data_IF_962139852416
#
_entry.id   IF_962139852416
#
_cell.length_a   1.000
_cell.length_b   1.000
_cell.length_c   1.000
_cell.angle_alpha   90.00
_cell.angle_beta   90.00
_cell.angle_gamma   90.00
#
_symmetry.space_group_name_H-M   'P 1'
#
loop_
_entity.id
_entity.type
_entity.pdbx_description
1 polymer ?
#
# COMPACT_ATOMS: atom_id res chain seq x y z
N UNK A 1 -35.41 3.78 -75.48
CA UNK A 1 -33.79 4.06 -74.33
C UNK A 1 -34.86 4.19 -73.23
N UNK A 2 -35.25 3.20 -72.44
CA UNK A 2 -35.78 3.95 -70.89
C UNK A 2 -35.17 3.23 -70.03
N UNK A 3 -34.16 2.20 -70.28
CA UNK A 3 -34.17 1.10 -69.06
C UNK A 3 -32.22 1.38 -68.53
N UNK A 4 -31.98 2.32 -69.64
CA UNK A 4 -30.53 2.63 -69.49
C UNK A 4 -30.39 3.49 -68.05
N UNK A 5 -31.41 4.17 -67.87
CA UNK A 5 -31.40 5.31 -67.15
C UNK A 5 -31.46 5.32 -65.67
N UNK A 6 -32.27 3.78 -65.34
CA UNK A 6 -31.86 3.17 -63.99
C UNK A 6 -30.80 2.35 -63.33
N UNK A 7 -29.80 1.95 -64.58
CA UNK A 7 -28.75 1.72 -64.18
C UNK A 7 -27.33 2.59 -63.75
N UNK A 8 -28.34 3.80 -63.91
CA UNK A 8 -27.10 4.93 -64.03
C UNK A 8 -27.19 5.59 -62.30
N UNK A 9 -28.15 5.15 -62.35
CA UNK A 9 -28.61 5.79 -60.54
C UNK A 9 -28.26 4.41 -59.19
N UNK A 10 -27.66 3.50 -59.69
CA UNK A 10 -27.51 2.30 -58.79
C UNK A 10 -25.91 2.98 -58.41
N UNK A 11 -25.29 3.82 -59.31
CA UNK A 11 -23.84 3.73 -58.79
C UNK A 11 -23.07 4.98 -57.79
N UNK A 12 -24.53 5.73 -57.43
CA UNK A 12 -23.83 6.63 -56.55
C UNK A 12 -24.15 6.30 -54.99
N UNK A 13 -23.02 5.80 -54.71
CA UNK A 13 -22.56 5.46 -53.01
C UNK A 13 -21.89 6.64 -52.60
N UNK A 14 -22.73 7.38 -51.59
CA UNK A 14 -21.90 8.12 -51.25
C UNK A 14 -21.16 7.71 -50.02
N UNK A 15 -20.05 7.39 -49.77
CA UNK A 15 -18.81 7.20 -48.59
C UNK A 15 -18.93 8.60 -47.51
N UNK A 16 -19.63 8.17 -46.26
CA UNK A 16 -19.96 8.98 -45.33
C UNK A 16 -19.29 8.34 -44.18
N UNK A 17 -18.17 9.25 -43.92
CA UNK A 17 -17.02 9.21 -43.05
C UNK A 17 -17.83 9.67 -41.72
N UNK A 18 -17.65 8.82 -40.68
CA UNK A 18 -18.50 9.79 -39.59
C UNK A 18 -17.23 10.19 -37.83
N UNK A 19 -15.80 10.50 -38.31
CA UNK A 19 -15.06 11.09 -37.45
C UNK A 19 -14.93 12.19 -36.97
N UNK A 20 -14.34 12.35 -35.78
CA UNK A 20 -15.34 13.61 -35.46
C UNK A 20 -13.66 14.46 -34.73
N UNK A 21 -13.17 15.54 -35.41
CA UNK A 21 -11.97 16.35 -34.77
C UNK A 21 -12.60 17.50 -34.22
N UNK A 22 -11.91 17.34 -33.31
CA UNK A 22 -11.45 19.04 -32.18
C UNK A 22 -10.59 19.43 -32.22
N UNK A 23 -10.75 20.43 -32.76
CA UNK A 23 -9.16 21.44 -33.52
C UNK A 23 -8.36 20.78 -34.30
N UNK A 24 -8.68 19.76 -35.22
CA UNK A 24 -8.12 19.31 -36.19
C UNK A 24 -8.97 19.16 -37.43
N UNK A 25 -8.60 18.96 -38.47
CA UNK A 25 -9.24 19.49 -39.60
C UNK A 25 -9.00 18.06 -40.80
N UNK A 26 -8.25 17.36 -40.14
CA UNK A 26 -8.42 16.37 -40.79
C UNK A 26 -7.87 15.30 -39.85
N UNK A 27 -8.88 14.53 -39.40
CA UNK A 27 -8.90 13.41 -37.70
C UNK A 27 -8.35 12.36 -38.45
N UNK A 28 -7.28 12.13 -37.83
CA UNK A 28 -6.53 10.84 -37.96
C UNK A 28 -7.21 9.26 -37.59
N UNK A 29 -8.50 9.64 -36.46
CA UNK A 29 -9.23 8.10 -35.33
C UNK A 29 -10.44 8.56 -35.45
N UNK A 30 -11.19 7.96 -35.12
CA UNK A 30 -12.99 8.40 -34.75
C UNK A 30 -12.73 10.03 -34.07
N UNK A 31 -11.85 9.80 -33.27
CA UNK A 31 -11.95 11.21 -32.36
C UNK A 31 -10.68 11.53 -31.89
N UNK A 32 -10.18 12.94 -32.75
CA UNK A 32 -9.20 13.42 -33.03
C UNK A 32 -9.27 14.68 -32.11
N UNK A 33 -8.19 14.86 -31.55
CA UNK A 33 -8.29 16.52 -30.38
C UNK A 33 -7.16 16.98 -30.10
N UNK A 34 -6.43 18.06 -31.16
CA UNK A 34 -5.55 18.22 -31.39
C UNK A 34 -5.29 19.88 -30.28
N UNK A 35 -4.38 19.50 -29.32
CA UNK A 35 -4.02 21.09 -28.34
C UNK A 35 -3.51 21.69 -29.28
N UNK A 36 -2.96 23.54 -28.47
CA UNK A 36 -2.19 24.05 -28.72
C UNK A 36 -1.03 24.71 -27.82
N UNK A 37 -0.39 24.09 -27.47
CA UNK A 37 0.55 23.99 -27.04
C UNK A 37 1.74 24.73 -26.08
N UNK A 38 1.53 25.95 -27.27
CA UNK A 38 2.47 27.34 -26.69
C UNK A 38 1.71 28.75 -26.21
N UNK A 39 -0.19 28.00 -26.68
CA UNK A 39 -1.18 29.19 -25.89
C UNK A 39 -0.95 29.37 -24.75
N UNK A 40 -0.71 29.81 -23.43
CA UNK A 40 -0.63 29.93 -22.22
C UNK A 40 -2.42 29.64 -21.60
N UNK A 41 -3.35 30.42 -22.57
CA UNK A 41 -4.90 30.78 -22.27
C UNK A 41 -5.29 29.45 -22.52
N UNK A 42 -4.94 28.18 -23.12
CA UNK A 42 -5.41 27.35 -23.98
C UNK A 42 -5.51 25.82 -22.59
N UNK A 43 -6.47 25.22 -22.30
CA UNK A 43 -6.16 24.17 -21.42
C UNK A 43 -6.55 23.18 -21.86
N UNK A 44 -5.45 22.57 -22.68
CA UNK A 44 -5.39 21.38 -23.26
C UNK A 44 -5.66 19.87 -22.46
N UNK A 45 -6.83 19.49 -22.76
CA UNK A 45 -7.54 18.19 -22.15
C UNK A 45 -8.54 17.38 -22.14
N UNK A 46 -9.34 16.50 -22.00
CA UNK A 46 -10.75 16.15 -21.99
C UNK A 46 -11.26 15.94 -20.51
N UNK A 47 -12.18 16.69 -20.16
CA UNK A 47 -12.86 16.03 -19.15
C UNK A 47 -14.23 15.42 -19.08
N UNK A 48 -13.82 14.05 -18.94
CA UNK A 48 -15.11 13.11 -18.56
C UNK A 48 -15.78 13.45 -17.30
N UNK A 49 -17.32 12.62 -17.56
CA UNK A 49 -18.31 13.25 -16.79
C UNK A 49 -17.76 13.01 -15.30
N UNK A 50 -18.20 13.89 -14.96
CA UNK A 50 -17.85 14.53 -13.29
C UNK A 50 -19.13 13.31 -12.34
N UNK A 51 -18.73 12.47 -11.61
CA UNK A 51 -19.85 12.04 -10.98
C UNK A 51 -19.13 11.33 -9.47
N UNK A 52 -20.10 11.80 -8.34
CA UNK A 52 -20.07 10.98 -6.87
C UNK A 52 -19.95 9.17 -7.33
N UNK A 53 -19.22 8.55 -6.27
CA UNK A 53 -19.48 7.50 -6.15
C UNK A 53 -21.23 7.01 -6.07
N UNK A 54 -21.40 7.27 -4.83
CA UNK A 54 -22.76 7.52 -4.71
C UNK A 54 -24.22 7.78 -5.66
N UNK A 55 -23.46 8.47 -6.85
CA UNK A 55 -24.20 8.52 -7.72
C UNK A 55 -24.32 7.57 -8.50
N UNK A 56 -22.91 7.27 -8.87
CA UNK A 56 -22.71 5.90 -9.67
C UNK A 56 -22.88 4.84 -9.67
N UNK A 57 -23.34 4.16 -8.33
CA UNK A 57 -23.84 2.89 -7.90
C UNK A 57 -25.35 3.35 -7.68
N UNK A 58 -25.70 4.26 -8.26
CA UNK A 58 -27.29 4.16 -8.62
C UNK A 58 -27.73 3.95 -10.41
N UNK A 59 -26.54 3.62 -10.96
CA UNK A 59 -26.20 3.32 -12.05
C UNK A 59 -25.89 2.09 -12.52
N UNK A 60 -26.83 1.52 -13.58
CA UNK A 60 -26.34 -0.07 -14.10
C UNK A 60 -25.63 -0.17 -15.61
N UNK A 61 -24.61 -0.16 -15.69
CA UNK A 61 -24.05 0.04 -16.91
C UNK A 61 -24.07 -1.65 -17.30
N UNK A 62 -24.73 -1.16 -19.04
CA UNK A 62 -24.36 -3.12 -19.75
C UNK A 62 -22.69 -3.51 -19.86
N UNK A 63 -23.07 -4.68 -20.84
CA UNK A 63 -22.11 -4.98 -20.91
C UNK A 63 -21.13 -4.41 -22.16
N UNK A 64 -22.20 -3.69 -22.62
CA UNK A 64 -21.81 -2.60 -23.79
C UNK A 64 -21.76 -1.19 -23.92
N UNK A 65 -21.51 -0.87 -22.74
CA UNK A 65 -20.87 -0.26 -22.28
C UNK A 65 -19.82 0.49 -21.47
N UNK A 66 -18.95 -0.66 -21.56
CA UNK A 66 -17.41 -1.10 -21.54
C UNK A 66 -16.47 -0.41 -22.01
N UNK A 67 -15.56 -0.03 -21.20
CA UNK A 67 -15.08 1.80 -21.71
C UNK A 67 -14.99 3.10 -21.46
N UNK A 68 -16.49 2.97 -20.81
CA UNK A 68 -17.02 4.65 -20.75
C UNK A 68 -16.48 4.61 -19.34
N UNK A 69 -15.69 6.26 -19.57
CA UNK A 69 -14.32 6.73 -18.40
C UNK A 69 -15.57 7.69 -17.70
N UNK A 70 -15.22 7.89 -16.59
CA UNK A 70 -15.76 9.24 -15.03
C UNK A 70 -14.76 9.49 -14.53
N UNK A 71 -14.48 10.89 -13.96
CA UNK A 71 -13.88 11.27 -12.86
C UNK A 71 -14.91 11.31 -11.32
N UNK A 72 -14.53 10.44 -10.91
CA UNK A 72 -15.57 10.45 -9.39
C UNK A 72 -14.94 11.43 -8.55
N UNK A 73 -15.90 12.20 -8.03
CA UNK A 73 -15.33 13.50 -7.60
C UNK A 73 -15.03 13.32 -5.35
N UNK A 74 -16.15 11.88 -5.67
CA UNK A 74 -16.16 11.35 -4.19
C UNK A 74 -16.40 9.93 -4.10
N UNK A 75 -15.52 9.36 -3.11
CA UNK A 75 -15.92 7.85 -2.80
C UNK A 75 -17.58 7.39 -2.93
N UNK A 76 -17.44 5.96 -3.10
CA UNK A 76 -18.80 5.75 -2.58
C UNK A 76 -19.09 5.29 -1.20
N UNK A 77 -20.35 5.96 -0.40
CA UNK A 77 -19.99 5.46 0.86
C UNK A 77 -20.58 3.83 1.10
N UNK A 78 -21.01 3.30 -0.07
CA UNK A 78 -21.50 1.67 0.18
C UNK A 78 -21.23 1.14 -1.27
N UNK A 79 -19.35 0.36 -0.91
CA UNK A 79 -19.24 -0.16 -1.97
C UNK A 79 -19.85 -1.58 -2.16
N UNK A 80 -20.17 -1.76 -3.47
CA UNK A 80 -21.16 -3.02 -3.58
C UNK A 80 -21.37 -3.12 -4.91
N UNK A 81 -21.80 -4.02 -5.84
CA UNK A 81 -22.38 -4.11 -7.26
C UNK A 81 -21.19 -3.51 -8.55
N UNK A 82 -21.21 -2.90 -9.36
CA UNK A 82 -20.76 -2.33 -9.73
C UNK A 82 -19.38 -1.82 -9.34
N UNK A 83 -20.15 -0.63 -8.35
CA UNK A 83 -19.33 0.16 -7.56
C UNK A 83 -18.28 -0.08 -6.49
N UNK A 84 -18.29 -1.62 -6.29
CA UNK A 84 -17.53 -1.97 -5.43
C UNK A 84 -16.03 -1.64 -5.25
N UNK A 85 -14.94 -1.15 -6.42
CA UNK A 85 -14.19 -0.67 -6.08
C UNK A 85 -13.92 0.83 -6.14
N UNK A 86 -14.73 1.68 -6.36
CA UNK A 86 -15.04 2.99 -6.29
C UNK A 86 -14.48 3.77 -4.83
N UNK A 87 -13.39 3.95 -4.21
CA UNK A 87 -12.82 3.82 -2.73
C UNK A 87 -11.96 5.17 -3.01
N UNK A 88 -11.42 6.29 -3.86
CA UNK A 88 -11.03 7.28 -4.00
C UNK A 88 -11.19 8.01 -5.00
N UNK A 89 -11.87 9.06 -4.79
CA UNK A 89 -11.65 10.09 -5.61
C UNK A 89 -10.57 10.01 -6.90
N UNK A 90 -11.22 9.98 -8.18
CA UNK A 90 -10.40 9.41 -9.51
C UNK A 90 -10.82 9.57 -10.60
N UNK A 91 -9.85 8.74 -11.95
CA UNK A 91 -10.22 8.31 -13.00
C UNK A 91 -10.59 6.86 -12.87
N UNK A 92 -12.07 6.91 -13.47
CA UNK A 92 -12.20 5.37 -13.30
C UNK A 92 -12.90 4.92 -14.73
N UNK A 93 -12.60 3.94 -15.09
CA UNK A 93 -13.24 2.89 -16.48
C UNK A 93 -14.34 2.02 -16.17
N UNK A 94 -15.27 1.77 -16.91
CA UNK A 94 -16.42 0.24 -17.01
C UNK A 94 -15.59 -0.78 -17.48
N UNK A 95 -15.24 -1.61 -16.69
CA UNK A 95 -14.69 -2.93 -17.15
C UNK A 95 -15.79 -4.14 -17.89
N UNK A 96 -16.98 -3.97 -17.98
CA UNK A 96 -18.19 -4.32 -18.60
C UNK A 96 -18.73 -5.36 -16.78
N UNK A 97 -18.35 -5.04 -15.86
CA UNK A 97 -18.52 -5.89 -14.42
C UNK A 97 -18.56 -4.75 -13.53
N UNK A 98 -18.03 -4.25 -13.54
CA UNK A 98 -17.36 -3.07 -12.53
C UNK A 98 -16.49 -2.14 -12.55
N UNK A 99 -16.68 -0.64 -11.88
CA UNK A 99 -15.81 0.41 -12.16
C UNK A 99 -14.36 -0.02 -11.86
N UNK A 100 -13.44 0.09 -12.85
CA UNK A 100 -12.38 -0.08 -11.76
C UNK A 100 -11.19 1.45 -12.17
N UNK A 101 -10.32 1.87 -11.01
CA UNK A 101 -9.58 2.93 -11.25
C UNK A 101 -8.64 2.65 -12.45
N UNK A 102 -8.84 3.59 -13.20
CA UNK A 102 -7.86 4.23 -14.72
C UNK A 102 -6.48 4.24 -13.21
N UNK A 103 -5.55 3.17 -12.95
CA UNK A 103 -4.26 3.43 -11.99
C UNK A 103 -3.76 4.47 -11.92
N UNK A 104 -3.32 5.12 -10.68
CA UNK A 104 -2.06 5.39 -10.54
C UNK A 104 -1.67 4.43 -9.92
N UNK A 105 -0.72 3.45 -10.72
CA UNK A 105 0.36 2.81 -9.70
C UNK A 105 0.85 3.46 -8.67
N UNK A 106 0.29 3.20 -7.44
CA UNK A 106 1.31 4.25 -6.24
C UNK A 106 2.29 3.03 -6.02
N UNK A 107 3.40 3.70 -6.61
CA UNK A 107 4.88 3.04 -6.77
C UNK A 107 4.74 2.31 -5.31
N UNK A 108 5.10 1.45 -4.79
CA UNK A 108 4.35 0.27 -3.47
C UNK A 108 5.41 1.64 -2.16
N UNK A 109 4.89 1.65 -1.44
CA UNK A 109 5.30 2.51 -0.23
C UNK A 109 5.91 1.45 0.77
N UNK A 110 6.85 1.49 0.92
CA UNK A 110 7.41 0.55 2.24
C UNK A 110 7.14 1.88 3.76
N UNK A 111 6.44 0.70 4.27
CA UNK A 111 6.10 1.23 5.68
C UNK A 111 7.77 0.82 6.74
N UNK A 112 8.13 1.47 7.03
CA UNK A 112 9.27 0.97 8.34
C UNK A 112 8.91 1.55 9.47
N UNK A 113 8.86 0.73 10.62
CA UNK A 113 8.40 0.89 11.77
C UNK A 113 10.11 0.22 12.44
N UNK A 114 10.87 1.36 13.77
CA UNK A 114 11.79 1.63 14.39
C UNK A 114 11.30 1.02 15.79
N UNK A 115 11.31 -0.23 16.36
CA UNK A 115 10.81 -0.08 17.84
C UNK A 115 12.03 -0.04 18.63
N UNK A 116 12.58 0.86 19.68
CA UNK A 116 13.51 1.02 20.43
C UNK A 116 13.39 0.28 21.74
N UNK A 117 14.39 -0.53 22.37
CA UNK A 117 14.19 -0.95 23.74
C UNK A 117 14.60 -0.11 24.39
N UNK A 118 14.85 0.28 25.78
CA UNK A 118 14.85 0.98 27.12
C UNK A 118 15.22 0.41 27.93
N UNK A 119 16.27 -0.19 28.21
CA UNK A 119 16.60 -1.13 29.67
C UNK A 119 16.47 -0.34 30.95
N UNK A 120 16.35 1.31 30.95
CA UNK A 120 16.36 2.11 32.06
C UNK A 120 14.74 2.22 32.50
N UNK A 121 13.77 2.21 31.62
CA UNK A 121 12.50 2.46 31.64
C UNK A 121 11.56 1.11 31.91
N UNK A 122 10.69 1.08 32.17
CA UNK A 122 9.52 -0.15 32.48
C UNK A 122 8.55 0.98 31.95
N UNK A 123 8.21 2.23 30.85
CA UNK A 123 7.45 2.55 30.11
C UNK A 123 6.28 1.69 29.26
N UNK A 124 5.12 1.48 29.23
CA UNK A 124 4.46 0.93 27.89
C UNK A 124 5.03 1.56 26.68
N UNK A 125 4.58 0.67 25.61
CA UNK A 125 4.91 1.16 24.35
C UNK A 125 4.49 2.82 23.78
N UNK A 126 5.29 3.78 23.10
CA UNK A 126 5.06 4.73 22.78
C UNK A 126 5.40 5.13 21.70
N UNK A 127 4.37 5.65 20.73
CA UNK A 127 5.22 6.34 19.24
C UNK A 127 6.12 7.48 20.09
N UNK A 128 7.21 7.98 19.27
CA UNK A 128 8.38 8.40 19.17
C UNK A 128 7.95 9.65 18.20
N UNK A 129 7.90 9.18 17.17
CA UNK A 129 7.18 10.43 15.84
C UNK A 129 5.86 9.95 14.83
N UNK A 130 5.85 10.86 14.44
CA UNK A 130 4.86 10.33 13.03
C UNK A 130 5.08 9.85 11.78
N UNK A 131 4.10 9.18 10.99
CA UNK A 131 4.57 8.66 9.68
C UNK A 131 5.59 10.04 9.03
N UNK A 132 6.23 9.68 8.34
CA UNK A 132 7.37 10.45 7.76
C UNK A 132 6.61 10.33 6.43
N UNK A 133 6.21 11.83 5.03
CA UNK A 133 6.50 11.71 3.98
C UNK A 133 7.22 10.87 3.27
N UNK A 134 6.37 9.66 2.47
CA UNK A 134 7.25 8.84 1.41
C UNK A 134 8.75 9.48 1.11
N UNK A 135 9.95 8.70 1.16
CA UNK A 135 10.73 9.37 0.71
C UNK A 135 11.96 8.15 0.26
N UNK A 136 13.01 8.68 -1.08
CA UNK A 136 14.07 7.69 -1.43
C UNK A 136 14.71 7.71 -0.03
N UNK A 137 14.98 6.42 0.33
CA UNK A 137 15.39 6.55 2.41
C UNK A 137 16.72 5.50 1.96
N UNK A 138 18.00 5.58 2.31
CA UNK A 138 18.97 5.25 2.08
C UNK A 138 19.34 4.91 0.65
N UNK A 139 18.58 5.96 -0.37
CA UNK A 139 19.53 6.34 -1.61
C UNK A 139 19.35 4.77 -2.31
N UNK A 140 17.80 4.27 -2.27
CA UNK A 140 17.50 2.88 -2.25
C UNK A 140 17.33 2.86 -3.62
N UNK A 141 17.52 1.91 -4.42
CA UNK A 141 17.69 1.38 -6.33
C UNK A 141 16.16 0.80 -6.29
N UNK A 142 15.40 0.29 -5.76
CA UNK A 142 14.23 -0.12 -5.60
C UNK A 142 12.59 0.83 -5.76
N UNK A 143 12.28 0.55 -6.58
CA UNK A 143 11.47 1.05 -7.18
C UNK A 143 9.78 1.25 -5.96
N UNK A 144 10.64 2.03 -4.75
CA UNK A 144 9.49 2.43 -3.80
C UNK A 144 9.89 3.44 -3.20
N UNK A 145 9.38 4.18 -2.05
CA UNK A 145 9.52 4.94 -1.32
C UNK A 145 9.27 4.50 -0.04
N UNK A 146 9.73 4.78 0.79
CA UNK A 146 9.88 4.65 2.32
C UNK A 146 8.92 5.61 2.92
N UNK A 147 8.01 5.47 3.76
CA UNK A 147 8.05 6.26 5.13
C UNK A 147 7.83 5.62 5.98
N UNK A 148 8.74 5.94 7.47
CA UNK A 148 9.05 5.81 8.56
C UNK A 148 8.69 6.43 9.28
N UNK A 149 8.26 5.34 10.65
CA UNK A 149 7.58 5.67 12.17
C UNK A 149 8.86 5.21 13.39
N UNK A 150 8.84 5.74 14.32
CA UNK A 150 9.36 5.03 15.74
C UNK A 150 8.52 4.77 17.34
N UNK A 151 9.32 3.60 17.81
CA UNK A 151 8.48 3.71 18.56
C UNK A 151 9.65 2.97 19.75
N UNK A 152 9.02 3.55 21.17
CA UNK A 152 10.37 3.12 22.29
C UNK A 152 9.29 2.48 22.89
N UNK A 153 9.84 1.41 24.08
CA UNK A 153 9.26 0.76 24.96
C UNK A 153 10.79 0.88 26.02
N UNK A 154 10.08 0.83 27.54
CA UNK A 154 10.47 0.52 28.62
C UNK A 154 11.15 -0.79 28.41
N UNK A 155 11.96 -1.61 28.82
CA UNK A 155 12.54 -2.90 28.80
C UNK A 155 12.55 -3.33 30.12
N UNK A 156 13.48 -2.65 31.12
CA UNK A 156 14.23 -3.16 32.88
C UNK A 156 12.90 -4.29 33.03
N UNK A 157 11.74 -4.56 32.98
CA UNK A 157 10.81 -5.35 33.68
C UNK A 157 10.61 -7.01 32.81
N UNK A 158 11.54 -6.86 31.61
CA UNK A 158 11.97 -7.66 30.93
C UNK A 158 13.04 -8.67 29.87
N UNK A 159 13.95 -8.14 31.57
CA UNK A 159 14.98 -8.57 31.10
C UNK A 159 16.40 -7.62 30.91
N UNK A 160 15.96 -6.20 30.95
CA UNK A 160 16.81 -5.43 30.58
C UNK A 160 17.36 -5.94 28.99
N UNK A 161 16.18 -5.72 28.22
CA UNK A 161 16.61 -5.99 26.57
C UNK A 161 17.47 -4.63 26.19
N UNK A 162 18.36 -4.55 25.35
CA UNK A 162 18.21 -3.40 24.78
C UNK A 162 18.85 -3.52 23.15
N UNK A 163 18.87 -2.77 22.37
CA UNK A 163 18.68 -2.58 20.69
C UNK A 163 17.60 -1.94 20.29
N UNK A 164 16.41 -3.38 19.07
CA UNK A 164 15.51 -2.28 18.21
C UNK A 164 15.57 -4.30 17.76
N UNK A 165 13.91 -3.78 17.37
CA UNK A 165 12.81 -4.26 16.46
C UNK A 165 12.89 -3.66 15.25
N UNK A 166 12.94 -3.97 14.06
CA UNK A 166 12.50 -3.64 12.66
C UNK A 166 11.06 -4.37 12.47
N UNK A 167 10.44 -3.91 11.95
CA UNK A 167 8.87 -4.00 10.90
C UNK A 167 9.14 -3.41 9.57
N UNK A 168 9.13 -4.12 8.33
CA UNK A 168 9.07 -3.42 7.25
C UNK A 168 8.23 -4.01 6.42
N UNK A 169 7.16 -3.32 5.66
CA UNK A 169 5.85 -3.34 5.45
C UNK A 169 5.76 -2.79 3.47
N UNK A 170 5.80 -4.21 2.64
CA UNK A 170 5.91 -3.60 0.97
C UNK A 170 4.67 -4.56 0.36
N UNK A 171 3.62 -4.25 -0.19
CA UNK A 171 2.70 -4.79 -0.86
C UNK A 171 2.18 -6.36 0.13
N UNK A 172 2.38 -6.23 1.77
CA UNK A 172 1.16 -6.92 2.44
C UNK A 172 2.55 -8.21 2.99
N UNK A 173 3.71 -7.92 2.63
CA UNK A 173 4.64 -8.91 3.02
C UNK A 173 5.13 -8.07 4.37
N UNK A 174 5.34 -8.41 4.85
CA UNK A 174 5.81 -7.99 6.54
C UNK A 174 7.25 -8.43 6.95
N UNK A 175 8.29 -8.04 7.15
CA UNK A 175 9.72 -8.45 7.54
C UNK A 175 9.65 -8.21 8.52
N UNK A 176 10.50 -8.71 9.77
CA UNK A 176 10.50 -8.19 10.82
C UNK A 176 11.85 -8.84 11.51
N UNK A 177 12.39 -7.90 11.96
CA UNK A 177 14.26 -8.08 12.05
C UNK A 177 14.45 -7.88 13.52
N UNK A 178 14.78 -8.61 14.53
CA UNK A 178 15.32 -8.24 15.64
C UNK A 178 16.90 -8.44 15.84
N UNK A 179 17.22 -7.12 16.28
CA UNK A 179 18.70 -7.29 16.98
C UNK A 179 18.74 -6.69 18.54
N UNK A 180 18.87 -8.00 19.58
CA UNK A 180 18.62 -7.37 20.77
C UNK A 180 19.88 -7.73 21.87
N UNK A 181 20.21 -7.31 22.61
CA UNK A 181 21.15 -8.03 23.60
C UNK A 181 20.51 -7.40 25.09
N UNK A 182 20.85 -8.11 26.21
CA UNK A 182 20.79 -7.36 27.78
C UNK A 182 21.55 -6.75 28.27
N UNK A 183 21.18 -5.46 29.14
CA UNK A 183 22.21 -4.92 29.86
C UNK A 183 22.44 -5.75 31.15
N UNK A 184 23.74 -5.98 31.36
CA UNK A 184 24.96 -6.38 32.52
C UNK A 184 24.02 -5.84 33.96
N UNK A 185 23.65 -4.46 33.98
CA UNK A 185 22.66 -4.31 34.99
C UNK A 185 21.02 -5.27 35.22
N UNK A 186 20.74 -5.91 34.46
CA UNK A 186 19.44 -6.04 34.54
C UNK A 186 18.91 -7.05 35.91
N UNK A 187 17.66 -7.45 36.14
CA UNK A 187 17.66 -7.78 36.79
C UNK A 187 17.28 -9.37 37.01
N UNK A 188 17.45 -10.49 37.90
CA UNK A 188 17.34 -11.52 36.90
C UNK A 188 15.91 -12.28 36.46
N UNK A 189 16.26 -12.97 35.54
CA UNK A 189 14.95 -12.99 34.57
C UNK A 189 14.33 -14.25 34.91
N UNK A 190 13.04 -13.34 35.93
CA UNK A 190 11.99 -14.40 36.52
C UNK A 190 10.86 -14.39 35.69
N UNK A 191 10.95 -14.71 34.38
CA UNK A 191 9.90 -15.11 33.44
C UNK A 191 10.09 -14.83 32.19
N UNK A 192 8.59 -15.16 31.41
CA UNK A 192 8.56 -14.55 29.84
C UNK A 192 8.65 -13.04 29.92
N UNK A 193 9.34 -12.80 28.95
CA UNK A 193 8.88 -11.26 28.44
C UNK A 193 7.53 -11.22 27.65
N UNK A 194 6.43 -10.80 27.68
CA UNK A 194 4.97 -10.33 27.31
C UNK A 194 4.85 -9.26 26.53
N UNK A 195 5.81 -8.30 25.76
CA UNK A 195 5.45 -7.04 24.97
C UNK A 195 4.46 -6.71 24.17
N UNK A 196 4.08 -6.59 24.48
CA UNK A 196 2.58 -5.57 23.84
C UNK A 196 2.95 -4.82 22.80
N UNK A 197 2.38 -5.07 21.29
CA UNK A 197 2.54 -4.39 20.41
C UNK A 197 1.83 -4.35 19.59
N UNK A 198 0.27 -3.97 19.83
CA UNK A 198 -1.11 -3.82 19.31
C UNK A 198 -0.98 -2.66 18.75
N UNK A 199 -0.41 -1.53 18.80
CA UNK A 199 -0.40 -0.14 18.20
C UNK A 199 0.56 -0.13 16.64
N UNK A 200 1.84 -1.40 17.12
CA UNK A 200 2.96 -1.26 16.31
C UNK A 200 1.54 -2.47 14.81
N UNK A 201 1.07 -3.43 15.24
CA UNK A 201 0.01 -4.01 14.42
C UNK A 201 -1.24 -3.06 13.67
N UNK A 202 -1.38 -2.35 14.73
CA UNK A 202 -2.45 -1.39 13.94
C UNK A 202 -1.89 -0.16 13.26
N UNK A 203 -0.86 0.02 12.96
CA UNK A 203 0.03 0.93 12.33
C UNK A 203 0.43 0.15 10.74
N UNK A 204 1.08 -1.23 10.84
CA UNK A 204 2.04 -2.12 9.81
C UNK A 204 0.75 -3.10 9.30
N UNK A 205 -0.17 -3.66 10.33
CA UNK A 205 -1.02 -4.74 9.71
C UNK A 205 -0.86 -5.93 10.09
N UNK A 206 -1.55 -6.44 11.09
CA UNK A 206 -0.65 -7.70 11.64
C UNK A 206 -0.61 -8.87 10.84
N UNK A 207 0.44 -9.84 11.57
CA UNK A 207 0.89 -11.15 10.76
C UNK A 207 1.10 -12.27 11.81
N UNK A 208 -0.23 -13.42 11.47
CA UNK A 208 0.01 -14.52 12.27
C UNK A 208 0.58 -15.63 12.71
N UNK A 209 1.11 -16.03 14.11
CA UNK A 209 1.57 -16.26 14.73
C UNK A 209 2.72 -16.89 14.50
N UNK A 210 4.03 -15.88 14.45
CA UNK A 210 5.01 -16.48 13.52
C UNK A 210 6.43 -16.61 14.70
N UNK A 211 7.09 -17.45 14.46
CA UNK A 211 8.09 -17.67 15.17
C UNK A 211 9.50 -17.57 14.40
N UNK A 212 9.71 -16.51 15.34
CA UNK A 212 10.96 -16.21 15.03
C UNK A 212 12.26 -16.88 15.98
N UNK A 213 13.38 -17.18 15.04
CA UNK A 213 14.57 -18.44 15.79
C UNK A 213 15.74 -16.90 16.19
N UNK A 214 15.68 -16.86 17.17
CA UNK A 214 17.04 -15.79 17.39
C UNK A 214 18.09 -17.07 17.39
N UNK A 215 19.32 -16.04 17.46
CA UNK A 215 20.86 -16.77 17.29
C UNK A 215 21.59 -15.54 17.86
N UNK A 216 22.81 -15.82 18.32
CA UNK A 216 23.64 -14.89 17.99
C UNK A 216 25.03 -14.50 16.99
N UNK A 217 25.73 -13.97 16.72
CA UNK A 217 26.39 -14.09 15.64
C UNK A 217 27.53 -15.29 15.34
N UNK A 218 26.97 -15.98 14.21
CA UNK A 218 27.99 -17.12 13.86
C UNK A 218 27.90 -18.37 14.70
N UNK A 219 26.44 -18.63 15.50
CA UNK A 219 25.59 -19.20 16.11
C UNK A 219 25.21 -20.44 15.52
N UNK A 220 25.35 -21.87 15.60
CA UNK A 220 24.03 -22.59 14.93
C UNK A 220 23.49 -22.96 16.45
N UNK A 221 23.58 -22.64 17.39
CA UNK A 221 22.00 -22.87 18.28
C UNK A 221 21.33 -21.34 18.35
N UNK A 222 20.19 -21.91 17.95
CA UNK A 222 18.97 -21.19 17.50
C UNK A 222 17.73 -21.05 18.70
N UNK A 223 17.25 -20.36 19.50
CA UNK A 223 15.41 -20.07 20.36
C UNK A 223 14.94 -18.98 19.76
N UNK A 224 14.22 -19.55 20.53
CA UNK A 224 12.36 -18.74 19.75
C UNK A 224 12.17 -17.51 20.60
N UNK A 225 11.63 -17.18 19.67
CA UNK A 225 10.40 -15.62 20.08
C UNK A 225 9.28 -15.92 19.41
N UNK A 226 8.61 -15.77 19.89
CA UNK A 226 7.10 -15.17 19.42
C UNK A 226 6.44 -14.55 19.01
N UNK A 227 5.66 -14.14 17.73
CA UNK A 227 5.03 -12.96 17.24
C UNK A 227 3.39 -13.42 17.51
N UNK A 228 3.06 -13.20 18.60
CA UNK A 228 1.56 -13.98 18.70
C UNK A 228 0.56 -13.21 19.37
N UNK A 229 -0.75 -13.17 19.76
CA UNK A 229 -1.51 -12.60 20.16
C UNK A 229 -1.08 -10.54 20.57
N UNK A 230 -0.64 -10.10 19.07
CA UNK A 230 -0.04 -8.57 19.46
C UNK A 230 0.93 -8.42 20.16
N UNK A 231 1.69 -9.32 20.57
CA UNK A 231 2.90 -9.23 21.29
C UNK A 231 4.27 -10.23 20.91
N UNK A 232 5.04 -9.52 21.28
CA UNK A 232 6.78 -9.89 21.42
C UNK A 232 6.79 -11.01 22.63
N UNK A 233 6.83 -12.02 22.33
CA UNK A 233 6.68 -13.19 23.52
C UNK A 233 8.07 -13.69 23.71
N UNK A 234 9.01 -13.69 24.64
CA UNK A 234 10.35 -14.50 24.41
C UNK A 234 10.06 -15.41 25.76
N UNK A 235 10.24 -16.73 25.62
CA UNK A 235 10.03 -17.19 27.01
C UNK A 235 11.06 -17.49 27.68
N UNK A 236 11.35 -17.40 29.06
CA UNK A 236 12.60 -17.50 30.00
C UNK A 236 13.30 -18.73 29.45
N UNK A 237 13.59 -19.45 28.91
CA UNK A 237 14.57 -20.34 28.26
C UNK A 237 15.40 -19.74 27.27
N UNK A 238 14.41 -18.86 26.41
CA UNK A 238 15.54 -17.80 25.37
C UNK A 238 15.72 -16.60 25.57
N UNK A 239 15.24 -15.82 26.74
CA UNK A 239 15.92 -14.33 27.49
C UNK A 239 16.93 -15.04 28.29
N UNK A 240 17.55 -16.18 28.32
CA UNK A 240 18.68 -16.46 29.68
C UNK A 240 19.38 -16.91 28.11
N UNK A 241 19.45 -17.43 26.92
CA UNK A 241 20.43 -17.26 25.83
C UNK A 241 20.89 -16.02 24.87
N UNK A 242 19.82 -14.86 25.57
CA UNK A 242 20.66 -13.62 24.96
C UNK A 242 21.43 -13.21 25.64
N UNK A 243 22.53 -12.45 25.21
CA UNK A 243 23.86 -12.28 25.76
C UNK A 243 23.82 -10.47 26.24
N UNK A 244 24.66 -10.42 26.88
CA UNK A 244 24.38 -9.26 27.52
C UNK A 244 25.93 -8.79 26.90
N UNK A 245 26.94 -9.14 26.40
CA UNK A 245 27.91 -8.25 25.69
C UNK A 245 27.68 -7.98 23.85
N UNK A 246 27.03 -9.19 23.77
CA UNK A 246 26.89 -9.21 21.62
C UNK A 246 25.41 -9.10 21.52
N UNK A 247 25.08 -8.89 20.39
CA UNK A 247 23.71 -8.73 19.57
C UNK A 247 23.61 -10.36 19.29
N UNK A 248 22.24 -10.53 19.70
CA UNK A 248 21.36 -11.66 19.04
C UNK A 248 20.24 -10.74 18.02
N UNK A 249 20.32 -11.86 16.69
CA UNK A 249 19.68 -11.23 15.82
C UNK A 249 18.17 -12.85 15.54
N UNK A 250 17.40 -12.12 14.86
CA UNK A 250 16.89 -12.97 14.19
C UNK A 250 15.32 -12.10 13.32
N UNK A 251 15.36 -13.25 11.81
CA UNK A 251 14.35 -12.83 11.42
C UNK A 251 13.33 -13.85 11.12
N UNK A 252 12.02 -12.79 10.45
CA UNK A 252 10.79 -13.69 10.01
C UNK A 252 10.05 -12.96 8.84
N UNK A 253 9.66 -13.50 8.08
CA UNK A 253 8.64 -12.84 7.01
C UNK A 253 7.51 -13.51 7.01
N UNK A 254 6.24 -12.65 7.36
CA UNK A 254 4.85 -13.11 7.32
C UNK A 254 3.98 -12.14 6.30
N UNK A 255 2.62 -12.64 6.19
CA UNK A 255 1.94 -12.36 5.20
C UNK A 255 0.54 -11.06 5.74
N UNK A 256 0.44 -9.79 5.12
CA UNK A 256 -0.47 -8.95 6.34
C UNK A 256 -1.37 -8.68 5.09
N UNK A 257 -2.78 -9.23 5.45
CA UNK A 257 -4.30 -9.27 4.43
C UNK A 257 -4.42 -7.84 4.36
N UNK A 258 -4.39 -7.04 5.56
CA UNK A 258 -4.37 -5.21 5.54
C UNK A 258 -3.31 -4.15 4.87
N UNK A 259 -4.44 -3.53 3.90
CA UNK A 259 -3.72 -3.46 2.58
C UNK A 259 -4.02 -1.34 2.60
N UNK A 260 -4.95 -1.15 4.07
CA UNK A 260 -4.77 0.29 3.76
C UNK A 260 -3.78 1.13 4.24
N UNK A 261 -3.27 1.97 3.40
CA UNK A 261 -1.98 3.32 3.53
C UNK A 261 -2.64 3.96 4.50
N UNK A 262 -1.98 4.35 5.60
CA UNK A 262 -2.23 4.70 6.75
C UNK A 262 -1.98 6.55 6.40
N UNK A 263 -1.59 7.14 5.68
CA UNK A 263 -1.28 8.60 4.50
C UNK A 263 -2.72 8.79 4.25
N UNK A 264 -3.08 9.13 4.97
CA UNK A 264 -4.44 10.07 4.80
C UNK A 264 -4.03 11.33 4.32
#
# INVERSE_FOLDING_TARGET
MKTYLYFFFSLLTIWVSGQVGINTVSPETTLDVAGKPIDPNHYDGIIPPRITGDQLSRKSYSISKRGAVVFVTVPATNLSGQAINVRTTGLYYFDGTAWQPVSKDVDPIEYYILLTFDSNSTASLAATSTWTEPRNQWANTNNYLTSSKNYTIGSKNFGGLEGFVVFRKINGIVNVRFRLHRTDNSAPVTGKALIDIEDIFNDIGYIPNQIVLLHNENSTQYFPALLENYAIQIPQSSLNQISTSIYTYGEVQGYSNWRIPYLK
#
